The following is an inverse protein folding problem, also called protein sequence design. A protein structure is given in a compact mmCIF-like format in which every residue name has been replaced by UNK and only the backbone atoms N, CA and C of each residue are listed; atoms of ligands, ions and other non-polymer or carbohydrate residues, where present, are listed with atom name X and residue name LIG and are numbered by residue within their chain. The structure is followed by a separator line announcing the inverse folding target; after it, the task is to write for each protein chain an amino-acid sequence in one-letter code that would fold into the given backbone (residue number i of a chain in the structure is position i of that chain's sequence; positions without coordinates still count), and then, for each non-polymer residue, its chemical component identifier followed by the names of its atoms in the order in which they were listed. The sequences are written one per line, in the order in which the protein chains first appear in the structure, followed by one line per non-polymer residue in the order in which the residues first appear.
data_IF_686997879735
#
_entry.id   IF_686997879735
#
_cell.length_a   1.000
_cell.length_b   1.000
_cell.length_c   1.000
_cell.angle_alpha   90.00
_cell.angle_beta   90.00
_cell.angle_gamma   90.00
#
_symmetry.space_group_name_H-M   'P 1'
#
loop_
_entity.id
_entity.type
_entity.pdbx_description
1 polymer ?
#
# COMPACT_ATOMS: atom_id res chain seq x y z
N UNK A 1 51.65 -24.60 25.54
CA UNK A 1 51.07 -25.47 25.86
C UNK A 1 49.53 -25.73 25.65
N UNK A 2 49.63 -27.50 26.43
CA UNK A 2 48.26 -27.57 26.02
C UNK A 2 47.55 -27.98 27.57
N UNK A 3 46.14 -27.51 27.54
CA UNK A 3 45.55 -28.15 28.44
C UNK A 3 44.07 -27.12 28.86
N UNK A 4 42.61 -27.89 29.02
CA UNK A 4 41.79 -28.59 28.54
C UNK A 4 40.72 -28.98 29.45
N UNK A 5 39.64 -29.38 28.96
CA UNK A 5 38.24 -28.91 28.78
C UNK A 5 37.78 -29.57 30.76
N UNK A 6 36.42 -28.77 30.81
CA UNK A 6 36.15 -29.00 32.65
C UNK A 6 34.57 -28.82 32.11
N UNK A 7 33.62 -29.79 31.93
CA UNK A 7 32.10 -30.16 32.35
C UNK A 7 31.87 -29.85 33.60
N UNK A 8 30.93 -29.30 34.22
CA UNK A 8 30.74 -29.72 35.79
C UNK A 8 28.66 -29.58 35.21
N UNK A 9 28.03 -30.59 35.46
CA UNK A 9 26.45 -30.93 35.22
C UNK A 9 25.81 -29.97 36.92
N UNK A 10 24.64 -29.63 36.89
CA UNK A 10 24.11 -30.09 37.86
C UNK A 10 22.82 -28.83 38.58
N UNK A 11 21.66 -28.28 38.13
CA UNK A 11 20.44 -28.04 38.61
C UNK A 11 19.62 -28.55 38.57
N UNK A 12 18.72 -29.36 39.01
CA UNK A 12 17.34 -30.10 38.75
C UNK A 12 15.92 -29.46 39.17
N UNK A 13 15.27 -29.49 38.61
CA UNK A 13 13.44 -29.04 38.50
C UNK A 13 13.10 -27.86 39.03
N UNK A 14 12.53 -27.44 38.50
CA UNK A 14 10.46 -27.24 38.52
C UNK A 14 9.80 -26.86 37.76
N UNK A 15 9.14 -26.96 36.95
CA UNK A 15 7.46 -26.45 36.68
C UNK A 15 6.68 -27.30 35.87
N UNK A 16 5.92 -27.61 36.07
CA UNK A 16 5.30 -28.80 35.24
C UNK A 16 3.79 -28.07 34.64
N UNK A 17 3.43 -27.05 33.75
CA UNK A 17 2.33 -26.31 33.12
C UNK A 17 2.31 -26.75 31.78
N UNK A 18 3.49 -26.40 30.85
CA UNK A 18 3.50 -27.16 29.58
C UNK A 18 2.93 -28.46 28.36
N UNK A 19 2.89 -29.39 30.00
CA UNK A 19 2.38 -30.87 29.76
C UNK A 19 0.19 -30.52 29.66
N UNK A 20 0.21 -30.30 30.07
CA UNK A 20 -1.43 -30.13 30.06
C UNK A 20 -2.24 -29.23 28.98
N UNK A 21 -1.15 -27.66 28.46
CA UNK A 21 -1.47 -27.53 27.46
C UNK A 21 -1.49 -28.12 26.22
N UNK A 22 -1.00 -28.88 25.73
CA UNK A 22 -0.66 -29.72 24.63
C UNK A 22 -1.76 -31.01 24.22
N UNK A 23 -2.23 -31.55 25.49
CA UNK A 23 -3.18 -32.15 26.17
C UNK A 23 -4.64 -32.29 25.67
N UNK A 24 -4.83 -30.64 25.92
CA UNK A 24 -5.94 -29.71 25.48
C UNK A 24 -6.16 -29.75 23.99
N UNK A 25 -5.08 -29.19 23.52
CA UNK A 25 -5.04 -28.86 21.79
C UNK A 25 -5.68 -29.94 20.95
N UNK A 26 -4.74 -31.28 21.55
CA UNK A 26 -5.06 -31.95 20.82
C UNK A 26 -6.28 -32.81 20.69
N UNK A 27 -7.31 -32.67 22.52
CA UNK A 27 -8.71 -33.02 22.38
C UNK A 27 -9.47 -32.32 21.47
N UNK A 28 -9.43 -31.10 20.93
CA UNK A 28 -9.81 -29.97 20.15
C UNK A 28 -9.97 -30.51 18.83
N UNK A 29 -8.74 -30.89 18.48
CA UNK A 29 -8.50 -31.31 16.76
C UNK A 29 -9.03 -32.88 16.69
N UNK A 30 -9.22 -33.63 17.13
CA UNK A 30 -9.51 -34.45 17.31
C UNK A 30 -11.25 -34.88 17.46
N UNK A 31 -12.21 -34.09 18.31
CA UNK A 31 -13.70 -33.82 18.49
C UNK A 31 -13.99 -32.64 16.80
N UNK A 32 -13.24 -32.08 15.79
CA UNK A 32 -13.37 -31.13 14.88
C UNK A 32 -13.23 -31.92 13.89
N UNK A 33 -12.10 -32.79 13.62
CA UNK A 33 -11.89 -34.08 12.96
C UNK A 33 -12.52 -35.35 12.30
N UNK A 34 -14.05 -35.17 13.58
CA UNK A 34 -15.24 -36.23 13.23
C UNK A 34 -16.52 -35.66 12.89
N UNK A 35 -16.24 -34.28 12.39
CA UNK A 35 -17.79 -33.90 11.68
C UNK A 35 -17.96 -33.99 10.62
N UNK A 36 -17.10 -33.85 9.87
CA UNK A 36 -16.73 -34.75 8.23
C UNK A 36 -16.50 -35.97 7.82
N UNK A 37 -17.27 -36.89 8.44
CA UNK A 37 -17.45 -38.35 7.44
C UNK A 37 -19.07 -38.01 7.08
N UNK A 38 -19.22 -38.57 6.09
CA UNK A 38 -20.29 -38.29 5.12
C UNK A 38 -20.29 -40.00 4.37
N UNK A 39 -20.41 -41.32 4.89
CA UNK A 39 -20.12 -42.16 3.99
C UNK A 39 -21.62 -42.11 2.79
N UNK A 40 -21.51 -42.91 1.79
CA UNK A 40 -21.93 -42.63 0.49
C UNK A 40 -22.70 -44.25 0.17
N UNK A 41 -24.01 -44.44 0.92
CA UNK A 41 -24.65 -45.51 0.11
C UNK A 41 -26.01 -45.36 -0.18
N UNK A 42 -26.57 -46.04 -1.27
CA UNK A 42 -27.26 -46.48 -1.96
C UNK A 42 -28.48 -47.00 -0.86
N UNK A 43 -29.44 -46.37 -1.89
CA UNK A 43 -31.16 -47.20 -1.75
C UNK A 43 -32.22 -46.55 -1.22
N UNK A 44 -33.47 -45.96 -1.72
CA UNK A 44 -34.58 -45.38 -1.72
C UNK A 44 -35.53 -46.00 -0.30
N UNK A 45 -36.26 -44.97 0.00
CA UNK A 45 -37.20 -45.42 0.53
C UNK A 45 -37.55 -43.90 0.98
N UNK A 46 -39.01 -43.28 1.02
CA UNK A 46 -39.92 -42.17 1.14
C UNK A 46 -40.53 -42.09 2.96
N UNK A 47 -40.06 -41.92 3.79
CA UNK A 47 -40.75 -41.36 5.20
C UNK A 47 -41.00 -39.99 5.35
N UNK A 48 -42.59 -39.45 4.94
CA UNK A 48 -42.68 -38.14 5.74
C UNK A 48 -43.34 -37.95 7.88
N UNK A 49 -42.71 -37.75 8.12
CA UNK A 49 -42.90 -36.80 9.31
C UNK A 49 -42.80 -35.56 9.53
N UNK A 50 -44.26 -34.76 9.93
CA UNK A 50 -44.89 -33.11 9.76
C UNK A 50 -43.90 -32.34 11.62
N UNK A 51 -43.81 -31.25 11.95
CA UNK A 51 -43.82 -30.35 12.31
C UNK A 51 -43.42 -30.64 14.21
N UNK A 52 -42.41 -29.57 14.74
CA UNK A 52 -42.77 -28.29 14.73
C UNK A 52 -40.96 -27.93 16.09
N UNK A 53 -40.96 -26.33 15.93
CA UNK A 53 -40.01 -25.80 17.37
C UNK A 53 -39.61 -24.56 16.71
N UNK A 54 -39.55 -23.29 16.97
CA UNK A 54 -39.83 -22.35 16.81
C UNK A 54 -38.33 -21.74 17.54
N UNK A 55 -36.94 -21.23 16.91
CA UNK A 55 -36.36 -20.65 18.27
C UNK A 55 -35.82 -19.59 17.32
N UNK A 56 -35.93 -18.13 17.88
CA UNK A 56 -35.40 -16.84 17.50
C UNK A 56 -34.04 -16.70 17.00
N UNK A 57 -33.95 -15.75 16.66
CA UNK A 57 -32.59 -15.59 15.56
C UNK A 57 -31.35 -15.09 16.88
N UNK A 58 -30.20 -16.44 17.36
CA UNK A 58 -29.47 -15.84 17.70
C UNK A 58 -28.43 -14.77 16.98
N UNK A 59 -27.90 -13.65 17.98
CA UNK A 59 -27.06 -12.81 17.26
C UNK A 59 -26.09 -12.43 17.75
N UNK A 60 -24.68 -13.20 17.51
CA UNK A 60 -23.29 -13.18 18.03
C UNK A 60 -22.95 -11.60 18.19
N UNK A 61 -23.48 -10.83 17.41
CA UNK A 61 -22.72 -9.12 17.65
C UNK A 61 -22.69 -8.70 19.17
N UNK A 62 -23.61 -9.17 20.09
CA UNK A 62 -23.45 -8.60 21.40
C UNK A 62 -22.62 -9.46 22.24
N UNK A 63 -21.87 -10.22 22.05
CA UNK A 63 -21.03 -10.77 22.85
C UNK A 63 -19.03 -9.97 22.42
N UNK A 64 -19.31 -9.31 21.61
CA UNK A 64 -17.90 -8.98 21.00
C UNK A 64 -17.87 -7.36 21.44
N UNK A 65 -19.03 -7.01 21.60
CA UNK A 65 -19.16 -5.40 21.97
C UNK A 65 -18.84 -5.54 23.65
N UNK A 66 -18.96 -6.84 24.53
CA UNK A 66 -18.31 -6.58 26.20
C UNK A 66 -16.57 -7.11 25.76
N UNK A 67 -16.04 -7.62 25.44
CA UNK A 67 -14.61 -7.89 25.27
C UNK A 67 -13.65 -6.94 24.79
N UNK A 68 -14.15 -6.24 23.94
CA UNK A 68 -13.06 -4.77 23.90
C UNK A 68 -13.52 -3.66 24.57
N UNK A 69 -14.35 -3.96 25.26
CA UNK A 69 -14.41 -2.64 26.70
C UNK A 69 -13.09 -2.62 27.59
N UNK A 70 -12.84 -4.36 28.16
CA UNK A 70 -12.16 -4.71 29.01
C UNK A 70 -10.35 -4.60 28.59
N UNK A 71 -10.12 -4.83 27.06
CA UNK A 71 -8.67 -4.36 26.67
C UNK A 71 -8.14 -3.18 26.49
N UNK A 72 -9.63 -2.43 26.55
CA UNK A 72 -8.95 -0.57 26.45
C UNK A 72 -8.86 -0.04 27.97
N UNK A 73 -9.61 -1.45 28.82
CA UNK A 73 -9.12 -0.43 30.38
C UNK A 73 -7.75 -1.19 30.61
N UNK A 74 -7.41 -2.06 30.02
CA UNK A 74 -5.92 -2.29 30.48
C UNK A 74 -4.60 -1.53 29.89
N UNK A 75 -5.30 -0.57 28.93
CA UNK A 75 -3.91 0.04 28.45
C UNK A 75 -3.45 1.33 29.13
N UNK A 76 -3.87 1.59 30.37
CA UNK A 76 -4.46 2.99 30.96
C UNK A 76 -3.65 2.67 32.30
N UNK A 77 -2.80 1.51 32.90
CA UNK A 77 -1.90 1.21 33.85
C UNK A 77 -0.66 1.85 34.07
N UNK A 78 0.24 2.55 34.69
CA UNK A 78 1.62 2.12 34.00
C UNK A 78 2.36 1.65 35.32
N UNK A 79 3.11 0.55 34.79
CA UNK A 79 3.69 -0.28 35.54
C UNK A 79 5.36 -0.16 34.53
N UNK A 80 6.45 -0.13 35.62
CA UNK A 80 7.64 0.09 35.26
C UNK A 80 8.94 -0.84 34.81
N UNK A 81 9.49 -0.84 34.93
CA UNK A 81 11.16 -1.29 34.65
C UNK A 81 11.55 -2.88 34.13
N UNK A 82 12.07 -3.33 33.66
CA UNK A 82 12.57 -4.39 32.70
C UNK A 82 13.85 -3.52 32.41
N UNK A 83 15.39 -4.13 33.04
CA UNK A 83 16.45 -4.19 32.13
C UNK A 83 16.68 -4.40 30.52
N UNK A 84 17.41 -3.53 30.38
CA UNK A 84 17.48 -3.54 28.81
C UNK A 84 19.05 -4.73 28.13
N UNK A 85 18.69 -5.68 27.29
CA UNK A 85 19.86 -6.39 27.01
C UNK A 85 20.50 -5.92 25.94
N UNK A 86 22.06 -5.62 25.95
CA UNK A 86 22.66 -4.55 24.91
C UNK A 86 23.21 -5.46 23.93
N UNK A 87 22.25 -5.77 22.96
CA UNK A 87 22.27 -6.65 21.57
C UNK A 87 21.36 -6.00 20.67
N UNK A 88 20.74 -4.97 20.26
CA UNK A 88 20.06 -4.86 18.90
C UNK A 88 19.82 -3.11 18.92
N UNK A 89 21.04 -2.72 17.91
CA UNK A 89 20.96 -2.19 16.76
C UNK A 89 19.75 -1.77 16.69
N UNK A 90 18.73 -0.84 17.47
CA UNK A 90 17.47 -0.08 16.90
C UNK A 90 17.39 0.96 15.63
N UNK A 91 16.47 0.34 14.63
CA UNK A 91 15.66 1.62 13.80
C UNK A 91 14.34 1.58 14.35
N UNK A 92 14.58 2.95 15.51
CA UNK A 92 12.97 3.11 15.99
C UNK A 92 12.03 3.48 14.84
N UNK A 93 10.95 2.32 15.37
CA UNK A 93 9.84 3.22 14.98
C UNK A 93 8.94 4.10 15.09
N UNK A 94 9.43 5.05 14.16
CA UNK A 94 8.83 6.41 14.48
C UNK A 94 7.74 6.50 14.48
N UNK A 95 6.80 6.57 15.62
CA UNK A 95 4.82 7.03 15.32
C UNK A 95 4.71 8.03 14.17
N UNK A 96 4.29 8.00 12.93
CA UNK A 96 4.10 8.98 12.32
C UNK A 96 3.30 9.95 12.88
N UNK A 97 2.69 10.55 13.83
CA UNK A 97 1.71 11.59 14.93
C UNK A 97 2.85 11.63 15.63
N UNK A 98 3.75 11.19 15.86
CA UNK A 98 4.47 11.62 17.01
C UNK A 98 6.15 12.91 16.14
N UNK A 99 5.99 12.61 14.75
CA UNK A 99 6.63 13.61 13.77
C UNK A 99 6.63 14.90 13.78
N UNK A 100 7.42 15.65 14.14
CA UNK A 100 7.16 17.36 14.35
C UNK A 100 7.37 17.93 12.68
N UNK A 101 6.14 18.79 12.65
CA UNK A 101 6.25 19.45 11.13
C UNK A 101 7.61 20.11 11.23
N UNK A 102 8.21 19.84 10.38
CA UNK A 102 9.24 20.42 10.01
C UNK A 102 9.26 20.75 8.53
N UNK A 103 9.58 22.21 8.53
CA UNK A 103 9.48 23.13 7.32
C UNK A 103 10.75 22.22 6.23
N UNK A 104 9.94 22.34 5.11
CA UNK A 104 10.76 21.29 3.82
C UNK A 104 12.26 22.16 3.79
N UNK A 105 13.40 21.16 3.36
CA UNK A 105 14.95 22.19 3.34
C UNK A 105 14.70 23.34 2.44
N UNK A 106 15.57 24.07 3.20
CA UNK A 106 15.61 25.48 1.97
C UNK A 106 15.70 25.48 0.90
N UNK A 107 16.38 24.28 0.30
CA UNK A 107 16.82 24.53 -1.84
C UNK A 107 14.47 23.96 -2.31
N UNK A 108 13.72 23.19 -1.19
CA UNK A 108 13.09 22.83 -1.64
C UNK A 108 11.90 24.55 -1.47
N UNK A 109 11.80 25.09 -0.11
CA UNK A 109 11.34 26.14 -0.51
C UNK A 109 11.61 27.52 -1.30
N UNK A 110 13.24 27.71 -1.48
CA UNK A 110 13.36 28.67 -2.94
C UNK A 110 12.64 28.09 -3.83
N UNK A 111 12.31 27.03 -4.41
CA UNK A 111 11.89 26.51 -5.16
C UNK A 111 10.70 26.88 -5.40
N UNK A 112 9.88 26.23 -4.57
CA UNK A 112 8.40 26.65 -4.36
C UNK A 112 8.30 28.20 -4.14
N UNK A 113 9.11 28.91 -3.37
CA UNK A 113 8.64 30.19 -3.86
C UNK A 113 9.29 30.78 -5.21
N UNK A 114 10.18 30.52 -5.93
CA UNK A 114 10.17 30.62 -7.05
C UNK A 114 9.33 30.17 -8.32
N UNK A 115 8.46 28.81 -7.69
CA UNK A 115 7.26 28.48 -8.57
C UNK A 115 6.34 29.52 -8.29
N UNK A 116 5.68 29.78 -7.00
CA UNK A 116 4.73 31.01 -6.64
C UNK A 116 5.14 32.32 -7.33
N UNK A 117 6.49 32.54 -7.50
CA UNK A 117 6.57 34.10 -8.22
C UNK A 117 6.37 33.76 -9.77
N UNK A 118 6.41 32.99 -10.26
CA UNK A 118 6.48 32.47 -11.83
C UNK A 118 4.81 32.76 -12.09
N UNK A 119 4.00 31.75 -10.77
CA UNK A 119 2.31 31.87 -11.55
C UNK A 119 2.12 33.44 -10.65
N UNK A 120 2.87 33.91 -10.30
CA UNK A 120 2.15 35.63 -9.88
C UNK A 120 2.72 36.61 -11.02
N UNK A 121 3.20 35.98 -11.96
CA UNK A 121 3.90 36.97 -13.12
C UNK A 121 2.94 36.25 -14.32
N UNK A 122 2.45 35.24 -14.54
CA UNK A 122 1.57 35.17 -15.52
C UNK A 122 0.44 35.00 -15.80
N UNK A 123 -0.35 36.28 -15.06
CA UNK A 123 -1.52 36.94 -14.91
C UNK A 123 -1.95 37.39 -16.44
N UNK A 124 -2.42 37.23 -17.53
CA UNK A 124 -3.45 37.24 -18.41
C UNK A 124 -4.48 36.60 -17.56
N UNK A 125 -5.27 37.83 -17.89
CA UNK A 125 -6.77 38.10 -17.26
C UNK A 125 -7.71 37.17 -18.36
N UNK A 126 -7.88 35.98 -18.04
CA UNK A 126 -9.21 35.78 -18.32
C UNK A 126 -10.70 34.99 -17.58
N UNK A 127 -11.61 35.92 -17.40
CA UNK A 127 -12.10 35.24 -16.45
C UNK A 127 -13.14 34.29 -17.28
N UNK A 128 -12.65 33.40 -16.29
CA UNK A 128 -13.53 32.20 -16.08
C UNK A 128 -14.72 32.03 -15.03
N UNK A 129 -15.55 31.34 -14.67
CA UNK A 129 -15.49 31.09 -13.34
C UNK A 129 -14.87 30.27 -12.51
N UNK A 130 -14.37 31.06 -11.70
CA UNK A 130 -13.29 30.35 -11.10
C UNK A 130 -14.12 29.75 -9.65
N UNK A 131 -14.18 28.20 -9.78
CA UNK A 131 -14.58 27.71 -8.84
C UNK A 131 -13.57 27.61 -7.69
N UNK A 132 -13.88 27.64 -6.98
CA UNK A 132 -13.12 28.07 -5.20
C UNK A 132 -12.92 27.25 -5.32
N UNK A 133 -11.38 26.95 -5.27
CA UNK A 133 -10.71 26.16 -4.00
C UNK A 133 -10.78 26.06 -3.17
N UNK A 134 -10.78 25.04 -2.42
CA UNK A 134 -11.56 24.73 -1.04
C UNK A 134 -10.00 24.31 -0.04
N UNK A 135 -9.72 24.83 0.61
CA UNK A 135 -8.69 24.48 1.93
C UNK A 135 -9.19 23.25 2.53
N UNK A 136 -8.59 22.66 2.79
CA UNK A 136 -8.49 21.29 3.83
C UNK A 136 -7.27 20.94 4.31
N UNK A 137 -7.68 20.65 5.66
CA UNK A 137 -6.39 20.05 6.71
C UNK A 137 -5.71 18.90 5.98
N UNK A 138 -4.42 19.08 5.65
CA UNK A 138 -3.63 17.76 4.93
C UNK A 138 -2.51 17.37 5.84
N UNK A 139 -2.79 16.38 6.08
CA UNK A 139 -1.43 15.83 7.14
C UNK A 139 -0.10 15.65 6.37
N UNK A 140 -0.04 15.00 5.47
CA UNK A 140 1.27 14.73 4.55
C UNK A 140 2.01 16.34 3.79
N UNK A 141 3.11 16.29 3.68
CA UNK A 141 3.88 17.42 3.07
C UNK A 141 4.58 17.28 1.54
N UNK A 142 4.47 15.77 1.46
CA UNK A 142 5.35 15.49 -0.04
C UNK A 142 4.24 14.53 -0.46
N UNK A 143 3.96 13.86 -1.54
CA UNK A 143 3.31 12.68 -1.99
C UNK A 143 4.02 12.14 -3.33
N UNK A 144 4.74 11.20 -3.34
CA UNK A 144 5.50 10.11 -4.28
C UNK A 144 4.37 9.15 -5.39
N UNK A 145 3.88 9.99 -6.45
CA UNK A 145 3.00 9.33 -7.01
C UNK A 145 3.57 8.35 -7.87
N UNK A 146 3.01 6.83 -8.49
CA UNK A 146 3.71 5.88 -8.54
C UNK A 146 2.94 4.66 -9.71
N UNK A 147 3.37 4.60 -10.47
CA UNK A 147 2.86 2.99 -11.22
C UNK A 147 4.01 2.33 -12.20
N UNK A 148 3.60 1.34 -11.80
CA UNK A 148 4.77 0.36 -12.14
C UNK A 148 4.50 -0.58 -13.38
N UNK A 149 4.98 -0.36 -14.63
CA UNK A 149 5.41 -1.95 -15.09
C UNK A 149 6.36 -3.21 -14.71
N UNK A 150 5.56 -3.93 -14.81
CA UNK A 150 6.54 -5.34 -14.66
C UNK A 150 6.06 -6.27 -15.79
N UNK A 151 7.29 -6.99 -15.92
CA UNK A 151 7.21 -7.97 -17.09
C UNK A 151 5.82 -8.80 -16.55
N UNK A 152 5.28 -9.04 -17.55
CA UNK A 152 3.98 -10.14 -17.82
C UNK A 152 3.92 -11.36 -18.98
N UNK A 153 3.15 -11.88 -18.82
CA UNK A 153 3.19 -12.93 -20.07
C UNK A 153 1.18 -13.16 -19.94
N UNK A 154 0.45 -13.67 -21.35
CA UNK A 154 -1.04 -13.76 -22.07
C UNK A 154 -1.25 -14.37 -20.97
N UNK A 155 -2.37 -14.71 -20.03
CA UNK A 155 -3.37 -15.20 -19.21
C UNK A 155 -2.47 -15.50 -17.80
N UNK A 156 -1.27 -15.19 -17.39
CA UNK A 156 -0.90 -15.08 -16.11
C UNK A 156 -1.46 -14.36 -15.24
N UNK A 157 -2.08 -14.69 -14.05
CA UNK A 157 -2.70 -13.91 -12.91
C UNK A 157 -1.16 -12.71 -12.25
N UNK A 158 -2.21 -11.88 -11.47
CA UNK A 158 -1.33 -10.93 -10.12
C UNK A 158 -0.69 -11.41 -9.58
N UNK A 159 -0.22 -13.29 -9.74
CA UNK A 159 0.62 -13.88 -8.51
C UNK A 159 1.58 -14.23 -9.13
N UNK A 160 1.86 -14.05 -10.44
CA UNK A 160 2.97 -14.27 -11.26
C UNK A 160 4.57 -13.93 -11.27
N UNK A 161 5.66 -14.27 -10.98
CA UNK A 161 7.23 -13.72 -10.16
C UNK A 161 7.18 -12.69 -11.45
N UNK A 162 6.62 -11.63 -11.71
CA UNK A 162 6.99 -10.26 -12.67
C UNK A 162 8.14 -9.34 -11.71
N UNK A 163 9.36 -9.32 -12.55
CA UNK A 163 10.02 -8.46 -12.45
C UNK A 163 9.43 -6.54 -12.81
N UNK A 164 10.17 -6.01 -11.64
CA UNK A 164 9.71 -4.75 -12.40
C UNK A 164 10.89 -4.15 -13.75
N UNK A 165 10.25 -3.29 -14.62
CA UNK A 165 10.31 -3.20 -16.13
C UNK A 165 10.67 -1.14 -16.60
N UNK A 166 9.78 -0.67 -15.40
CA UNK A 166 9.86 0.50 -15.56
C UNK A 166 9.39 1.01 -13.66
N UNK A 167 10.10 2.30 -13.68
CA UNK A 167 9.66 2.66 -12.20
C UNK A 167 9.41 3.96 -12.17
N UNK A 168 8.38 4.82 -12.53
CA UNK A 168 8.73 6.16 -12.39
C UNK A 168 7.69 6.17 -11.36
N UNK A 169 8.36 7.67 -10.99
CA UNK A 169 7.47 8.70 -9.66
C UNK A 169 7.47 9.73 -10.38
N UNK A 170 5.95 10.38 -10.03
CA UNK A 170 6.02 11.94 -9.69
C UNK A 170 6.12 12.36 -8.59
N UNK A 171 7.15 12.98 -7.62
CA UNK A 171 6.89 14.11 -6.66
C UNK A 171 6.14 14.71 -6.52
N UNK A 172 5.10 15.10 -5.92
CA UNK A 172 4.34 16.53 -5.62
C UNK A 172 4.30 17.22 -4.03
N UNK A 173 4.39 18.21 -4.10
CA UNK A 173 3.70 19.47 -2.90
C UNK A 173 3.00 19.94 -2.72
N UNK A 174 2.41 20.87 -1.41
CA UNK A 174 1.68 21.78 -1.40
C UNK A 174 2.19 23.22 -1.35
N UNK A 175 1.95 24.04 -2.47
CA UNK A 175 2.29 25.15 -2.84
C UNK A 175 1.74 26.53 -1.70
N UNK A 176 0.57 25.73 -1.14
CA UNK A 176 -0.10 26.75 -0.41
C UNK A 176 0.02 26.52 1.52
N UNK A 177 0.17 25.39 1.85
CA UNK A 177 0.35 24.92 3.08
C UNK A 177 0.42 25.74 4.21
N UNK A 178 -0.28 26.43 5.44
CA UNK A 178 -0.35 27.20 6.00
C UNK A 178 0.24 26.28 7.01
N UNK A 179 0.79 27.23 8.38
CA UNK A 179 0.82 26.91 9.94
C UNK A 179 -0.42 26.07 10.25
N UNK A 180 -1.46 26.10 9.85
CA UNK A 180 -2.66 25.33 10.70
C UNK A 180 -2.69 24.05 9.50
N UNK A 181 -2.09 23.80 8.96
CA UNK A 181 -1.87 22.57 7.73
C UNK A 181 -3.28 22.29 6.60
N UNK A 182 -3.86 23.76 6.58
CA UNK A 182 -4.65 23.98 5.29
C UNK A 182 -3.74 24.46 4.34
N UNK A 183 -4.28 23.41 3.03
CA UNK A 183 -4.16 24.03 1.39
C UNK A 183 -4.94 22.66 0.77
N UNK A 184 -4.41 23.38 -0.62
CA UNK A 184 -5.71 22.66 -1.53
C UNK A 184 -4.87 22.94 -3.09
N UNK A 185 -3.47 23.75 -3.00
CA UNK A 185 -2.83 23.55 -4.57
C UNK A 185 -1.65 22.68 -3.98
N UNK A 186 -1.80 21.66 -4.86
CA UNK A 186 -0.98 20.63 -5.08
C UNK A 186 -0.06 20.79 -6.58
N UNK A 187 1.19 20.79 -6.36
CA UNK A 187 2.32 20.74 -7.91
C UNK A 187 3.27 19.47 -7.78
N UNK A 188 3.14 19.61 -8.67
CA UNK A 188 4.34 17.87 -9.61
C UNK A 188 5.61 19.14 -9.54
N UNK A 189 6.40 18.77 -8.69
CA UNK A 189 7.90 19.57 -8.13
C UNK A 189 8.85 18.47 -8.63
N UNK A 190 9.31 17.37 -9.08
CA UNK A 190 9.88 16.51 -9.75
C UNK A 190 9.46 15.31 -10.15
N UNK A 191 10.51 14.60 -11.49
CA UNK A 191 9.73 13.19 -11.72
C UNK A 191 11.35 12.72 -11.67
N UNK A 192 11.38 11.14 -11.18
CA UNK A 192 12.03 9.79 -11.63
C UNK A 192 11.19 9.12 -12.54
N UNK A 193 12.52 8.82 -13.23
CA UNK A 193 11.68 7.55 -14.37
C UNK A 193 13.25 6.79 -14.56
N UNK A 194 13.11 5.52 -14.63
CA UNK A 194 14.30 4.36 -14.92
C UNK A 194 13.15 3.16 -15.39
N UNK A 195 13.40 3.10 -16.61
CA UNK A 195 13.49 1.52 -16.83
C UNK A 195 14.45 0.39 -16.07
N UNK A 196 13.79 -0.64 -15.91
CA UNK A 196 14.66 -1.41 -15.30
C UNK A 196 14.81 -2.97 -15.89
N UNK A 197 16.33 -3.09 -16.27
CA UNK A 197 16.69 -5.08 -16.55
C UNK A 197 15.93 -6.17 -15.78
N UNK A 198 15.30 -7.02 -16.52
CA UNK A 198 15.09 -7.65 -15.22
C UNK A 198 16.32 -8.57 -15.46
N UNK A 199 16.17 -9.62 -14.28
CA UNK A 199 17.44 -10.65 -14.21
C UNK A 199 17.32 -12.20 -14.13
N UNK A 200 16.03 -12.43 -13.88
CA UNK A 200 15.23 -13.70 -13.75
C UNK A 200 14.88 -14.18 -14.96
N UNK A 201 14.19 -13.35 -15.46
CA UNK A 201 13.44 -13.67 -17.02
C UNK A 201 13.87 -12.37 -17.88
N UNK A 202 15.22 -11.89 -18.59
CA UNK A 202 15.23 -11.11 -19.32
C UNK A 202 14.38 -10.60 -20.28
N UNK A 203 14.27 -11.84 -21.05
CA UNK A 203 13.69 -11.48 -22.31
C UNK A 203 12.20 -11.33 -22.35
N UNK A 204 11.61 -9.64 -21.89
CA UNK A 204 10.38 -9.78 -22.63
C UNK A 204 9.22 -10.74 -23.39
N UNK A 205 8.10 -10.80 -23.58
CA UNK A 205 7.02 -11.56 -24.16
C UNK A 205 6.37 -10.86 -25.07
N UNK A 206 5.87 -10.93 -25.87
CA UNK A 206 5.46 -10.36 -27.28
C UNK A 206 4.14 -9.57 -26.65
N UNK A 207 3.42 -9.92 -25.52
CA UNK A 207 2.34 -9.74 -25.30
C UNK A 207 2.68 -8.36 -24.16
N UNK A 208 3.70 -8.36 -23.89
CA UNK A 208 4.23 -7.48 -22.51
C UNK A 208 5.08 -6.51 -23.29
N UNK A 209 5.54 -6.45 -24.44
CA UNK A 209 6.06 -5.28 -25.00
C UNK A 209 5.09 -4.94 -25.96
N UNK A 210 3.79 -5.41 -26.28
CA UNK A 210 2.64 -4.66 -26.64
C UNK A 210 1.78 -3.93 -25.69
N UNK A 211 1.51 -4.39 -24.77
CA UNK A 211 0.49 -3.73 -23.65
C UNK A 211 1.55 -2.31 -22.98
N UNK A 212 2.72 -2.58 -22.55
CA UNK A 212 3.64 -1.36 -22.15
C UNK A 212 3.92 -0.68 -23.16
N UNK A 213 4.24 -1.28 -24.27
CA UNK A 213 5.30 -0.17 -24.98
C UNK A 213 6.46 -0.51 -24.78
N UNK A 214 7.32 -0.86 -24.06
CA UNK A 214 8.60 -1.19 -23.16
C UNK A 214 9.08 -1.92 -24.30
N UNK A 215 10.36 -1.65 -25.64
CA UNK A 215 11.29 -2.81 -25.88
C UNK A 215 11.94 -3.31 -25.56
N UNK A 216 13.04 -4.35 -25.82
CA UNK A 216 14.11 -5.65 -25.23
C UNK A 216 15.15 -4.55 -24.92
N UNK A 217 15.49 -3.51 -26.13
CA UNK A 217 16.64 -3.06 -26.30
C UNK A 217 16.16 -1.82 -24.71
N UNK A 218 15.08 -1.29 -24.44
CA UNK A 218 15.32 -0.09 -23.68
C UNK A 218 15.91 -1.13 -22.06
N UNK A 219 15.29 -2.26 -22.02
CA UNK A 219 15.23 -3.31 -20.72
C UNK A 219 17.10 -3.82 -20.97
N UNK A 220 17.30 -4.07 -21.58
CA UNK A 220 18.93 -4.82 -22.02
C UNK A 220 20.12 -3.57 -21.83
N UNK A 221 19.77 -2.31 -21.96
CA UNK A 221 20.48 -1.20 -21.62
C UNK A 221 19.97 -0.73 -20.51
N UNK A 222 19.07 -0.98 -19.43
CA UNK A 222 18.85 -0.17 -18.06
C UNK A 222 19.44 -1.02 -17.22
N UNK A 223 19.49 -0.22 -16.34
CA UNK A 223 20.40 -0.58 -14.93
C UNK A 223 19.27 -1.66 -14.24
N UNK A 224 20.34 -2.28 -13.35
CA UNK A 224 19.16 -3.55 -12.72
C UNK A 224 18.50 -2.66 -11.66
N UNK A 225 17.57 -3.52 -11.09
CA UNK A 225 16.45 -3.03 -9.47
C UNK A 225 17.57 -2.33 -9.01
N UNK A 226 18.73 -3.33 -8.38
CA UNK A 226 19.10 -2.44 -7.09
C UNK A 226 19.87 -1.37 -7.31
N UNK A 227 20.05 -0.94 -8.51
CA UNK A 227 21.06 0.17 -9.40
C UNK A 227 20.09 1.30 -9.01
N UNK A 228 18.74 1.03 -9.94
CA UNK A 228 17.66 1.80 -9.91
C UNK A 228 17.37 2.52 -8.71
N UNK A 229 17.25 1.57 -7.26
CA UNK A 229 16.72 1.56 -5.99
C UNK A 229 17.29 2.39 -5.67
N UNK A 230 19.02 2.53 -6.04
CA UNK A 230 20.05 3.33 -5.41
C UNK A 230 19.55 4.91 -6.20
N UNK A 231 19.60 4.77 -7.15
CA UNK A 231 18.86 5.68 -7.86
C UNK A 231 18.19 7.25 -7.50
N UNK A 232 16.95 6.06 -7.41
CA UNK A 232 16.11 6.83 -6.43
C UNK A 232 16.14 6.86 -5.12
N UNK A 233 16.82 6.19 -4.48
CA UNK A 233 17.42 6.81 -2.87
C UNK A 233 18.07 8.42 -3.01
N UNK A 234 18.83 8.41 -3.92
CA UNK A 234 19.75 9.80 -4.44
C UNK A 234 18.65 10.65 -4.52
N UNK A 235 17.59 9.94 -5.37
CA UNK A 235 16.52 11.09 -6.18
C UNK A 235 15.58 11.62 -4.42
N UNK A 236 14.92 10.86 -3.54
CA UNK A 236 14.02 11.17 -2.54
C UNK A 236 15.03 12.02 -1.43
N UNK A 237 16.47 11.86 -1.55
CA UNK A 237 16.99 12.62 -0.87
C UNK A 237 17.35 13.69 -1.04
N UNK A 238 17.65 13.97 -2.52
CA UNK A 238 17.94 15.10 -2.97
C UNK A 238 16.85 15.85 -2.63
N UNK A 239 15.53 15.49 -3.26
CA UNK A 239 14.04 16.50 -2.74
C UNK A 239 14.02 16.33 -1.70
N UNK A 240 14.83 16.28 -0.71
CA UNK A 240 14.37 16.29 1.27
C UNK A 240 13.80 15.52 1.36
N UNK A 241 12.89 14.13 0.91
CA UNK A 241 12.11 13.70 1.86
C UNK A 241 12.95 12.90 3.23
N UNK A 242 13.96 12.43 2.78
CA UNK A 242 14.94 12.05 3.91
C UNK A 242 16.54 12.54 3.92
N UNK A 243 17.09 12.34 5.33
CA UNK A 243 18.53 12.66 5.20
C UNK A 243 19.53 11.81 4.59
N UNK A 244 21.04 12.08 4.46
CA UNK A 244 22.11 11.17 4.50
C UNK A 244 22.07 10.35 5.00
N UNK A 245 21.56 9.95 6.30
CA UNK A 245 21.69 8.69 7.11
C UNK A 245 20.38 7.46 6.88
N UNK A 246 19.11 8.37 6.22
CA UNK A 246 18.02 7.64 5.56
C UNK A 246 16.78 8.05 6.52
N UNK A 247 16.87 9.01 7.09
CA UNK A 247 15.94 9.21 8.45
C UNK A 247 14.80 10.14 7.76
N UNK A 248 13.61 10.21 7.85
CA UNK A 248 12.49 11.23 7.37
C UNK A 248 12.71 12.86 7.62
N UNK A 249 12.94 13.82 6.82
CA UNK A 249 12.97 15.21 6.74
C UNK A 249 11.33 15.79 7.18
N UNK A 250 10.24 14.57 6.04
CA UNK A 250 8.98 15.65 5.80
C UNK A 250 7.89 14.00 6.50
N UNK A 251 6.35 14.30 6.39
CA UNK A 251 6.08 13.17 6.26
C UNK A 251 5.21 13.20 5.20
N UNK A 252 5.60 11.90 4.51
CA UNK A 252 4.89 11.90 2.76
C UNK A 252 4.63 10.64 2.76
N UNK A 253 3.77 10.28 1.59
CA UNK A 253 3.01 9.33 1.39
C UNK A 253 3.07 8.90 -0.03
N UNK A 254 3.20 7.58 -0.58
CA UNK A 254 2.75 6.63 -1.28
C UNK A 254 1.45 7.13 -2.39
N UNK A 255 1.53 7.02 -3.20
CA UNK A 255 0.09 7.37 -3.79
C UNK A 255 -0.09 6.32 -5.22
N UNK A 256 -1.05 5.35 -5.28
CA UNK A 256 -0.67 4.27 -6.21
C UNK A 256 -2.00 3.97 -6.50
N UNK A 257 -2.15 3.56 -8.43
CA UNK A 257 -3.64 3.09 -8.63
C UNK A 257 -4.16 1.78 -8.31
N UNK A 258 -4.75 1.56 -7.36
CA UNK A 258 -4.95 0.58 -6.30
C UNK A 258 -3.44 -0.36 -5.36
N UNK A 259 -3.49 -1.40 -4.90
CA UNK A 259 -2.96 -1.70 -4.11
C UNK A 259 -1.58 -2.84 -4.61
N UNK A 260 -1.49 -2.74 -6.02
CA UNK A 260 -0.71 -3.89 -6.61
C UNK A 260 0.89 -3.35 -6.69
N UNK A 261 1.35 -2.14 -7.10
CA UNK A 261 2.73 -1.50 -7.21
C UNK A 261 3.70 -2.04 -5.78
N UNK A 262 2.99 -1.45 -4.65
CA UNK A 262 3.31 -2.01 -3.89
C UNK A 262 3.33 -3.01 -2.75
N UNK A 263 2.37 -3.93 -2.72
CA UNK A 263 1.70 -4.90 -2.26
C UNK A 263 2.18 -6.23 -3.21
N UNK A 264 2.67 -6.00 -4.18
CA UNK A 264 2.71 -7.10 -5.01
C UNK A 264 4.40 -7.29 -5.94
N UNK A 265 4.24 -5.86 -6.75
CA UNK A 265 5.28 -5.22 -7.42
C UNK A 265 6.57 -5.06 -6.87
N UNK A 266 6.91 -4.53 -5.73
CA UNK A 266 7.81 -4.24 -4.93
C UNK A 266 8.32 -5.01 -4.23
N UNK A 267 6.85 -5.87 -3.87
CA UNK A 267 7.50 -7.22 -2.55
C UNK A 267 8.20 -8.10 -3.62
N UNK A 268 7.80 -8.54 -4.89
CA UNK A 268 8.52 -9.32 -5.56
C UNK A 268 9.45 -9.33 -5.98
N UNK A 269 10.00 -7.69 -6.40
CA UNK A 269 11.16 -7.51 -7.14
C UNK A 269 12.36 -7.47 -6.23
N UNK A 270 11.73 -6.86 -4.80
CA UNK A 270 12.93 -6.87 -3.25
C UNK A 270 13.27 -8.63 -3.28
N UNK A 271 12.41 -9.33 -3.15
CA UNK A 271 12.38 -10.53 -3.15
C UNK A 271 13.71 -11.43 -4.11
N UNK A 272 13.26 -11.54 -5.73
CA UNK A 272 13.75 -11.74 -6.68
C UNK A 272 15.63 -11.01 -6.56
N UNK A 273 15.72 -9.60 -6.34
CA UNK A 273 16.54 -8.89 -6.52
C UNK A 273 17.44 -9.10 -4.70
N UNK A 274 17.03 -10.15 -3.87
CA UNK A 274 17.76 -10.28 -2.35
C UNK A 274 17.81 -8.97 -1.60
N UNK A 275 17.12 -8.09 -1.91
CA UNK A 275 16.53 -7.00 -0.81
C UNK A 275 15.99 -7.43 0.31
N UNK A 276 16.73 -6.67 1.25
CA UNK A 276 15.56 -6.04 2.59
C UNK A 276 15.07 -4.97 1.67
N UNK A 277 13.34 -5.08 2.03
CA UNK A 277 12.34 -4.16 1.52
C UNK A 277 12.83 -2.76 2.37
N UNK A 278 13.04 -1.49 1.87
CA UNK A 278 12.88 -0.42 2.51
C UNK A 278 12.04 0.26 3.36
N UNK A 279 12.72 0.84 4.24
CA UNK A 279 11.65 1.28 5.09
C UNK A 279 10.87 2.32 4.92
N UNK A 280 10.98 3.62 3.81
CA UNK A 280 10.46 4.46 3.42
C UNK A 280 9.49 3.78 2.09
N UNK A 281 9.57 2.27 1.35
CA UNK A 281 8.88 1.56 0.60
C UNK A 281 7.84 1.14 1.60
N UNK A 282 7.66 1.25 3.45
CA UNK A 282 7.27 0.29 4.07
C UNK A 282 6.08 1.44 4.57
N UNK A 283 6.27 2.58 4.16
CA UNK A 283 5.34 3.47 5.00
C UNK A 283 4.09 3.25 4.37
N UNK A 284 3.49 4.90 4.46
CA UNK A 284 1.75 5.33 4.38
C UNK A 284 1.53 5.39 2.74
N UNK A 285 0.22 4.61 2.37
CA UNK A 285 0.14 4.21 0.94
C UNK A 285 -1.34 4.50 0.98
N UNK A 286 -1.77 5.47 -0.50
CA UNK A 286 -3.12 5.92 -0.44
C UNK A 286 -2.95 5.71 -2.11
N UNK A 287 -4.14 4.77 -1.94
CA UNK A 287 -4.76 3.88 -3.21
C UNK A 287 -6.21 4.60 -3.60
N UNK A 288 -5.60 5.69 -4.98
CA UNK A 288 -5.86 6.72 -5.12
C UNK A 288 -7.23 6.47 -6.04
N UNK A 289 -7.86 5.20 -6.77
CA UNK A 289 -8.64 4.37 -6.82
C UNK A 289 -9.75 4.47 -5.96
N UNK A 290 -9.29 3.88 -4.66
CA UNK A 290 -10.59 3.87 -3.92
C UNK A 290 -11.04 5.30 -3.30
N UNK A 291 -9.50 6.36 -3.06
CA UNK A 291 -10.29 7.73 -2.90
C UNK A 291 -10.98 8.41 -3.44
N UNK A 292 -11.11 8.40 -5.15
CA UNK A 292 -12.24 8.26 -5.89
C UNK A 292 -13.29 7.71 -5.68
N UNK A 293 -13.46 6.42 -5.78
CA UNK A 293 -14.96 5.92 -5.90
C UNK A 293 -15.28 6.37 -4.19
N UNK A 294 -14.54 6.44 -3.45
CA UNK A 294 -15.21 7.60 -1.51
C UNK A 294 -16.00 8.58 -2.34
N UNK A 295 -15.10 9.49 -3.01
CA UNK A 295 -15.45 11.36 -3.47
C UNK A 295 -16.17 10.57 -4.15
N UNK A 296 -17.23 9.89 -4.87
CA UNK A 296 -18.28 10.21 -6.01
C UNK A 296 -19.27 9.58 -5.43
N UNK A 297 -19.06 8.41 -4.23
CA UNK A 297 -20.14 8.13 -3.83
C UNK A 297 -20.30 8.82 -2.77
N UNK A 298 -19.87 9.80 -2.11
CA UNK A 298 -19.92 11.22 -1.25
C UNK A 298 -20.97 12.36 -1.93
N UNK A 299 -20.53 12.56 -3.51
CA UNK A 299 -21.08 13.74 -4.12
C UNK A 299 -22.57 13.27 -4.23
N UNK A 300 -22.94 11.46 -4.95
CA UNK A 300 -24.06 11.54 -5.60
C UNK A 300 -24.82 10.73 -4.30
N UNK A 301 -24.62 10.66 -3.01
CA UNK A 301 -25.59 10.82 -1.81
C UNK A 301 -25.56 12.64 -1.33
N UNK A 302 -24.66 13.05 -1.56
CA UNK A 302 -25.48 14.31 -1.40
C UNK A 302 -26.17 14.92 -1.91
N UNK A 303 -26.31 14.90 -3.06
CA UNK A 303 -27.22 15.19 -4.31
C UNK A 303 -28.55 14.42 -4.27
N UNK A 304 -28.10 13.51 -3.32
CA UNK A 304 -29.88 12.64 -3.61
C UNK A 304 -30.57 12.78 -2.33
N UNK A 305 -30.65 13.42 -0.98
CA UNK A 305 -30.69 14.58 -0.15
C UNK A 305 -32.58 15.06 -0.64
N UNK A 306 -32.94 15.65 -1.63
CA UNK A 306 -33.69 15.63 -2.23
C UNK A 306 -34.73 15.45 -2.96
N UNK A 307 -34.13 14.01 -3.36
CA UNK A 307 -35.19 13.04 -3.92
C UNK A 307 -35.32 11.65 -3.48
N UNK A 308 -36.73 11.66 -3.38
CA UNK A 308 -37.18 10.51 -2.14
C UNK A 308 -36.48 8.95 -2.75
N UNK A 309 -36.49 7.80 -1.73
CA UNK A 309 -35.67 6.93 -1.56
C UNK A 309 -36.59 5.93 -2.41
N UNK A 310 -35.25 5.30 -3.38
CA UNK A 310 -35.72 4.85 -4.60
C UNK A 310 -34.85 3.74 -3.84
N UNK A 311 -35.47 2.16 -3.91
CA UNK A 311 -34.60 0.78 -3.74
C UNK A 311 -33.66 0.82 -4.95
N UNK A 312 -32.71 1.23 -5.50
CA UNK A 312 -32.23 1.01 -7.03
C UNK A 312 -30.80 0.13 -5.73
N UNK A 313 -30.89 -1.39 -6.25
CA UNK A 313 -29.84 -1.68 -6.04
C UNK A 313 -28.68 -1.19 -6.72
N UNK A 314 -27.77 -0.95 -6.18
CA UNK A 314 -26.43 -0.30 -6.46
C UNK A 314 -25.68 -1.37 -7.53
N UNK A 315 -24.95 -1.02 -8.69
CA UNK A 315 -24.67 -2.31 -9.68
C UNK A 315 -22.98 -2.27 -8.74
N UNK A 316 -22.93 -4.00 -8.25
CA UNK A 316 -21.95 -3.68 -8.07
C UNK A 316 -20.12 -2.64 -8.65
N UNK A 317 -19.50 -2.21 -7.74
CA UNK A 317 -19.09 -0.68 -8.30
C UNK A 317 -17.96 -0.85 -9.37
N UNK A 318 -18.17 -1.00 -11.04
CA UNK A 318 -16.91 -1.01 -11.42
C UNK A 318 -16.00 -0.25 -10.91
N UNK A 319 -14.88 -0.86 -11.10
CA UNK A 319 -13.56 -0.56 -10.87
C UNK A 319 -13.40 0.42 -12.02
N UNK A 320 -12.75 1.89 -11.37
CA UNK A 320 -12.40 2.67 -12.37
C UNK A 320 -10.44 2.78 -12.72
N UNK A 321 -10.43 2.52 -13.45
CA UNK A 321 -9.24 2.70 -14.27
C UNK A 321 -8.62 3.93 -14.23
N UNK A 322 -7.85 4.42 -14.37
CA UNK A 322 -7.23 5.79 -14.85
C UNK A 322 -8.27 6.41 -15.48
N UNK A 323 -8.17 5.99 -16.76
CA UNK A 323 -9.21 7.02 -17.69
C UNK A 323 -10.75 6.96 -16.56
N UNK A 324 -11.18 6.17 -16.41
CA UNK A 324 -12.61 6.39 -16.18
C UNK A 324 -12.46 7.47 -14.89
N UNK A 325 -11.31 7.26 -13.76
CA UNK A 325 -11.21 8.31 -12.71
C UNK A 325 -11.04 9.85 -13.15
N UNK A 326 -10.18 9.75 -14.43
CA UNK A 326 -10.36 11.55 -14.72
C UNK A 326 -11.45 11.64 -15.11
N UNK A 327 -12.66 10.71 -15.80
CA UNK A 327 -13.78 11.23 -16.50
C UNK A 327 -14.94 11.21 -15.49
N UNK A 328 -14.80 10.55 -14.14
CA UNK A 328 -15.64 10.59 -13.53
C UNK A 328 -15.71 12.45 -12.39
N UNK A 329 -14.13 12.69 -12.58
CA UNK A 329 -13.45 13.94 -12.08
C UNK A 329 -13.70 15.07 -13.14
N UNK A 330 -14.29 14.85 -14.24
CA UNK A 330 -14.42 15.59 -15.06
C UNK A 330 -13.15 16.69 -16.02
N UNK A 331 -11.98 15.99 -15.47
CA UNK A 331 -10.67 16.38 -16.02
C UNK A 331 -10.44 15.93 -17.77
N UNK A 332 -9.83 16.50 -18.39
CA UNK A 332 -9.56 16.00 -19.64
C UNK A 332 -8.34 15.03 -19.49
N UNK A 333 -9.18 14.36 -20.83
CA UNK A 333 -8.66 12.86 -21.51
C UNK A 333 -7.29 12.44 -20.85
N UNK A 334 -7.01 10.90 -20.61
CA UNK A 334 -5.36 10.54 -20.41
C UNK A 334 -4.85 10.82 -21.27
N UNK A 335 -3.82 11.63 -20.97
CA UNK A 335 -2.65 11.78 -21.57
C UNK A 335 -1.32 11.05 -22.17
N UNK A 336 -1.19 11.12 -23.01
CA UNK A 336 -0.12 9.82 -23.11
C UNK A 336 -0.52 8.42 -23.63
N UNK A 337 0.06 7.53 -22.90
CA UNK A 337 -0.10 5.89 -23.81
C UNK A 337 0.17 5.37 -22.60
N UNK A 338 -1.72 4.53 -22.20
CA UNK A 338 -1.75 3.59 -20.99
C UNK A 338 -0.83 2.61 -20.64
N UNK A 339 -0.86 2.05 -20.06
CA UNK A 339 0.43 1.16 -19.60
C UNK A 339 1.68 1.36 -20.19
N UNK A 340 2.12 2.91 -20.31
CA UNK A 340 3.34 3.57 -20.16
C UNK A 340 3.62 4.12 -18.40
N UNK A 341 3.86 3.67 -18.33
CA UNK A 341 4.27 3.81 -16.31
C UNK A 341 4.58 5.16 -15.79
N UNK A 342 5.23 6.01 -17.01
CA UNK A 342 5.55 7.39 -16.51
C UNK A 342 4.14 8.17 -16.95
N UNK A 343 3.26 7.42 -18.38
CA UNK A 343 1.87 8.68 -18.39
C UNK A 343 1.00 8.45 -17.57
N UNK A 344 0.70 6.96 -16.94
CA UNK A 344 -0.14 6.44 -15.82
C UNK A 344 0.24 7.25 -14.68
N UNK A 345 1.71 7.24 -14.08
CA UNK A 345 2.06 8.02 -13.26
C UNK A 345 1.27 9.78 -13.42
N UNK A 346 1.62 10.35 -14.38
CA UNK A 346 1.72 11.62 -14.50
C UNK A 346 -0.33 11.98 -14.36
N UNK A 347 -1.07 11.05 -15.03
CA UNK A 347 -2.72 11.06 -14.76
C UNK A 347 -3.02 10.71 -13.33
N UNK A 348 -1.88 9.81 -12.83
CA UNK A 348 -2.67 9.48 -11.17
C UNK A 348 -2.13 11.16 -10.60
N UNK A 349 -1.40 12.01 -10.60
CA UNK A 349 -0.83 12.97 -10.42
C UNK A 349 -1.77 14.04 -10.44
N UNK A 350 -2.59 14.33 -12.06
CA UNK A 350 -3.59 15.40 -12.09
C UNK A 350 -4.83 14.96 -11.29
N UNK A 351 -5.40 13.53 -11.08
CA UNK A 351 -6.43 13.26 -10.52
C UNK A 351 -6.29 13.63 -9.33
N UNK A 352 -4.79 13.48 -8.39
CA UNK A 352 -4.05 14.07 -6.69
C UNK A 352 -4.20 15.35 -7.01
N UNK A 353 -4.06 15.95 -7.63
CA UNK A 353 -4.35 17.47 -7.86
C UNK A 353 -5.40 17.87 -7.63
N UNK A 354 -6.37 17.14 -8.47
CA UNK A 354 -7.59 17.65 -8.50
C UNK A 354 -8.54 17.48 -7.07
N UNK A 355 -7.84 16.24 -6.44
CA UNK A 355 -8.66 16.08 -5.27
C UNK A 355 -8.35 16.67 -4.47
N UNK A 356 -6.56 17.04 -4.21
CA UNK A 356 -6.53 18.23 -3.36
C UNK A 356 -7.17 19.93 -3.45
N UNK A 357 -7.59 20.08 -4.78
CA UNK A 357 -8.17 21.42 -5.15
C UNK A 357 -9.34 21.22 -4.75
N UNK A 358 -9.87 20.28 -4.73
CA UNK A 358 -11.76 20.03 -4.28
C UNK A 358 -12.16 19.95 -2.26
N UNK A 359 -10.56 19.82 -1.63
CA UNK A 359 -10.73 20.15 -0.27
C UNK A 359 -10.78 18.54 0.36
N UNK A 360 -10.46 17.31 -0.83
CA UNK A 360 -10.42 16.29 -0.28
C UNK A 360 -8.89 16.05 0.56
N UNK A 361 -9.52 14.94 1.55
CA UNK A 361 -8.14 14.72 2.85
C UNK A 361 -7.61 13.65 1.78
N UNK A 362 -6.20 14.12 1.53
CA UNK A 362 -5.39 13.09 1.25
C UNK A 362 -4.87 12.00 2.44
N UNK A 363 -4.96 10.99 2.55
CA UNK A 363 -4.55 10.04 3.64
C UNK A 363 -4.43 8.75 3.11
N UNK A 364 -3.41 8.04 3.77
CA UNK A 364 -3.78 6.79 3.18
C UNK A 364 -4.75 5.50 3.95
N UNK A 365 -4.95 4.85 2.96
CA UNK A 365 -6.15 4.11 2.92
C UNK A 365 -5.89 2.58 2.91
N UNK A 366 -4.39 2.49 2.60
CA UNK A 366 -4.20 1.01 2.40
C UNK A 366 -3.28 0.50 3.05
N UNK A 367 -3.32 -0.78 3.28
CA UNK A 367 -2.31 -1.69 4.56
C UNK A 367 -1.26 -2.14 3.10
N UNK A 368 -0.59 -2.04 3.42
CA UNK A 368 0.64 -3.14 3.03
C UNK A 368 1.23 -4.50 3.95
N UNK A 369 1.84 -5.28 2.93
CA UNK A 369 1.31 -6.57 3.89
C UNK A 369 2.79 -6.85 3.48
N UNK A 370 4.33 -6.57 4.01
CA UNK A 370 5.45 -6.50 3.46
C UNK A 370 6.11 -8.17 3.54
N UNK A 371 5.11 -8.71 4.45
CA UNK A 371 5.79 -10.28 4.18
C UNK A 371 4.68 -11.00 3.81
N UNK A 372 4.27 -10.84 2.98
CA UNK A 372 3.40 -11.23 1.82
C UNK A 372 4.53 -12.22 1.45
N UNK A 373 4.06 -13.60 0.76
CA UNK A 373 4.81 -14.50 -0.08
C UNK A 373 3.56 -15.09 -1.17
N UNK A 374 4.35 -15.96 -2.15
CA UNK A 374 3.65 -16.67 -2.56
C UNK A 374 4.08 -18.09 -2.64
N UNK A 375 3.87 -19.26 -3.60
CA UNK A 375 4.05 -20.23 -3.41
C UNK A 375 5.96 -20.40 -4.01
N UNK A 376 5.37 -19.88 -4.81
CA UNK A 376 7.03 -20.02 -6.13
C UNK A 376 8.33 -19.00 -5.37
N UNK A 377 7.85 -18.73 -4.04
CA UNK A 377 9.01 -17.89 -3.28
C UNK A 377 9.87 -18.97 -2.63
N UNK A 378 10.86 -19.39 -3.21
CA UNK A 378 11.86 -20.48 -2.26
C UNK A 378 12.94 -19.17 -0.84
N UNK A 379 13.68 -20.09 -0.66
CA UNK A 379 14.73 -19.00 0.07
C UNK A 379 16.03 -18.54 -0.88
N UNK A 380 15.94 -17.26 0.14
CA UNK A 380 16.98 -16.53 -0.30
C UNK A 380 16.68 -15.62 -1.97
N UNK A 381 15.85 -15.63 -2.30
CA UNK A 381 15.26 -15.35 -3.98
C UNK A 381 14.92 -15.98 -4.83
N UNK A 382 15.70 -17.73 -4.60
CA UNK A 382 15.11 -18.76 -5.44
C UNK A 382 13.65 -18.84 -5.63
N UNK A 383 12.99 -18.19 -7.21
CA UNK A 383 12.35 -19.21 -7.76
C UNK A 383 11.65 -20.68 -7.94
N UNK A 384 10.54 -20.86 -7.63
CA UNK A 384 10.22 -22.53 -7.29
C UNK A 384 10.16 -22.40 -8.64
N UNK A 385 10.25 -23.27 -10.06
CA UNK A 385 9.46 -23.12 -11.25
C UNK A 385 8.70 -24.51 -10.97
N UNK A 386 8.82 -25.19 -10.55
CA UNK A 386 7.52 -26.38 -9.99
C UNK A 386 6.39 -25.53 -9.93
N UNK A 387 6.16 -24.30 -9.27
CA UNK A 387 5.01 -23.46 -8.99
C UNK A 387 4.36 -22.85 -9.72
N UNK A 388 5.01 -22.36 -11.33
CA UNK A 388 4.88 -21.71 -11.91
C UNK A 388 3.97 -22.46 -13.21
N UNK A 389 2.68 -21.93 -13.58
CA UNK A 389 1.68 -22.81 -14.23
C UNK A 389 1.62 -22.57 -15.69
#
# INVERSE_FOLDING_TARGET
MVASVGLSSSFLFSHPWWFLALLGILLVAFLISRRHLRVSTSDGSRVHLKREARLGPFNPWRQLVGQGREYLARLRTPQSSIEKDPSSTGTSDLDPDEMPHRRPPRHIRKRLAAAAAAAAGATTVVTEDIEKSTKSKQLFDMFLVLDIEGTCDQGSDLDFPNEIIEFPVCLLTWNDKGQDMSASELEVIDEFRSFVRPTWRPVLTDFCKDLTGITQEQVDSAPTFPEVLAQFEAFIKKNGLINDEGEPLVRFCWCTDGPFDIQNFIIKQCFISKLPLPWWLKGNVLDVRTLVQHYVAKQTRSNHGHRGRSNVTVPSRRSLNIPAQLKVLELQEFQGRQHSGIDDTRNIARILVELGKRGVHLLPNTAIQPQRRWPWMGKRGRILEEFLK
#
